data_IF_764134425566
#
_entry.id   IF_764134425566
#
_cell.length_a   1.000
_cell.length_b   1.000
_cell.length_c   1.000
_cell.angle_alpha   90.00
_cell.angle_beta   90.00
_cell.angle_gamma   90.00
#
_symmetry.space_group_name_H-M   'P 1'
#
loop_
_entity.id
_entity.type
_entity.pdbx_description
1 polymer ?
#
# COMPACT_ATOMS: atom_id res chain seq x y z
N UNK A 1 13.44 22.28 7.18
CA UNK A 1 12.87 22.18 7.96
C UNK A 1 12.61 24.30 8.22
N UNK A 2 11.72 24.27 8.72
CA UNK A 2 11.49 25.64 9.32
C UNK A 2 11.51 25.55 10.91
N UNK A 3 12.96 26.75 10.94
CA UNK A 3 13.57 26.81 12.13
C UNK A 3 12.97 27.78 13.00
N UNK A 4 12.27 28.06 14.39
CA UNK A 4 12.45 28.82 15.14
C UNK A 4 14.04 28.93 15.60
N UNK A 5 14.38 30.65 16.20
CA UNK A 5 15.52 30.96 16.09
C UNK A 5 16.03 30.71 17.48
N UNK A 6 15.29 29.95 18.66
CA UNK A 6 15.42 29.76 19.88
C UNK A 6 15.94 28.00 19.95
N UNK A 7 16.77 27.66 19.61
CA UNK A 7 18.14 26.66 20.28
C UNK A 7 17.42 25.25 20.74
N UNK A 8 16.46 24.87 20.90
CA UNK A 8 15.31 23.51 21.04
C UNK A 8 15.05 22.65 19.92
N UNK A 9 15.88 21.94 19.38
CA UNK A 9 15.89 20.81 18.33
C UNK A 9 16.11 19.06 19.51
N UNK A 10 15.30 19.47 19.72
CA UNK A 10 14.88 17.32 20.26
C UNK A 10 14.57 16.95 19.43
N UNK A 11 16.02 15.66 18.95
CA UNK A 11 15.54 14.46 18.20
C UNK A 11 15.11 13.45 18.69
N UNK A 12 13.70 13.42 18.65
CA UNK A 12 13.12 12.41 19.14
C UNK A 12 13.13 11.29 18.59
N UNK A 13 14.01 10.03 18.77
CA UNK A 13 14.16 8.84 17.94
C UNK A 13 12.65 8.18 18.58
N UNK A 14 12.18 7.72 17.89
CA UNK A 14 10.66 6.37 18.26
C UNK A 14 11.15 5.60 17.62
N UNK A 15 10.51 4.04 18.63
CA UNK A 15 11.32 2.81 18.27
C UNK A 15 10.04 2.53 17.03
N UNK A 16 10.35 1.67 16.09
CA UNK A 16 9.96 1.41 15.22
C UNK A 16 8.48 0.57 14.96
N UNK A 17 7.62 1.19 14.59
CA UNK A 17 5.93 1.08 14.50
C UNK A 17 5.33 1.38 15.95
N UNK A 18 5.75 2.02 16.12
CA UNK A 18 5.38 2.99 17.96
C UNK A 18 3.78 3.61 17.09
N UNK A 19 4.14 4.55 16.51
CA UNK A 19 3.19 5.28 16.03
C UNK A 19 1.88 5.12 16.02
N UNK A 20 0.97 5.29 16.56
CA UNK A 20 -0.41 4.65 16.77
C UNK A 20 -2.09 5.19 16.25
N UNK A 21 -1.63 6.76 16.13
CA UNK A 21 -2.48 7.36 15.48
C UNK A 21 -2.16 8.82 14.52
N UNK A 22 -2.78 8.17 13.35
CA UNK A 22 -2.98 9.60 12.71
C UNK A 22 -3.80 10.31 12.79
N UNK A 23 -2.65 12.05 12.92
CA UNK A 23 -3.55 12.93 13.25
C UNK A 23 -4.35 14.09 12.33
N UNK A 24 -3.41 13.98 11.17
CA UNK A 24 -3.82 15.05 10.18
C UNK A 24 -4.46 14.41 8.46
N UNK A 25 -4.89 15.24 8.24
CA UNK A 25 -5.70 14.45 6.80
C UNK A 25 -4.97 14.24 5.75
N UNK A 26 -3.78 15.47 6.07
CA UNK A 26 -2.62 15.00 5.45
C UNK A 26 -2.07 13.75 5.35
N UNK A 27 -1.81 13.18 6.39
CA UNK A 27 -1.76 11.36 6.63
C UNK A 27 -2.32 10.58 6.33
N UNK A 28 -3.46 10.76 6.56
CA UNK A 28 -4.47 9.70 6.07
C UNK A 28 -4.77 9.64 4.55
N UNK A 29 -4.16 11.03 3.99
CA UNK A 29 -4.52 11.16 2.40
C UNK A 29 -3.11 10.19 1.76
N UNK A 30 -1.75 10.12 2.32
CA UNK A 30 -1.03 9.46 2.10
C UNK A 30 -1.07 8.31 1.83
N UNK A 31 -1.95 7.59 3.05
CA UNK A 31 -2.16 6.24 3.30
C UNK A 31 -3.06 5.42 2.03
N UNK A 32 -4.29 6.18 1.48
CA UNK A 32 -4.77 6.56 0.60
C UNK A 32 -4.36 5.86 -0.69
N UNK A 33 -3.76 7.17 -0.66
CA UNK A 33 -2.92 7.13 -2.39
C UNK A 33 -1.70 5.78 -2.48
N UNK A 34 -1.00 5.72 -1.36
CA UNK A 34 -0.29 4.66 -1.12
C UNK A 34 -1.25 3.08 -1.07
N UNK A 35 -2.21 3.10 -1.25
CA UNK A 35 -2.83 1.58 -1.24
C UNK A 35 -3.55 2.01 -2.12
N UNK A 36 -4.11 3.08 -3.16
CA UNK A 36 -4.38 3.18 -4.71
C UNK A 36 -3.59 2.75 -5.72
N UNK A 37 -2.43 3.28 -5.09
CA UNK A 37 -1.15 3.09 -6.50
C UNK A 37 -0.71 1.69 -5.86
N UNK A 38 -0.53 0.90 -4.84
CA UNK A 38 -0.11 -0.33 -4.81
C UNK A 38 -0.97 -1.06 -5.67
N UNK A 39 -2.39 -1.21 -5.58
CA UNK A 39 -3.46 -2.03 -6.53
C UNK A 39 -3.15 -1.28 -8.02
N UNK A 40 -3.06 -0.71 -8.27
CA UNK A 40 -2.95 0.51 -9.79
C UNK A 40 -1.88 -0.16 -10.08
N UNK A 41 -0.38 -0.44 -9.72
CA UNK A 41 0.89 -0.98 -10.08
C UNK A 41 0.30 -2.38 -10.02
N UNK A 42 0.01 -2.92 -8.97
CA UNK A 42 -0.58 -4.51 -9.06
C UNK A 42 -0.74 -4.70 -10.84
N UNK A 43 -2.03 -4.12 -10.81
CA UNK A 43 -2.69 -4.11 -12.04
C UNK A 43 -1.74 -3.62 -13.68
N UNK A 44 -1.12 -2.57 -13.63
CA UNK A 44 -0.96 -2.23 -14.67
C UNK A 44 0.23 -3.15 -15.17
N UNK A 45 1.59 -3.60 -13.70
CA UNK A 45 2.83 -4.33 -14.05
C UNK A 45 2.48 -5.62 -13.87
N UNK A 46 1.57 -6.23 -13.25
CA UNK A 46 1.67 -7.50 -13.30
C UNK A 46 0.20 -8.12 -13.66
N UNK A 47 -0.73 -7.70 -13.87
CA UNK A 47 -1.70 -8.24 -14.68
C UNK A 47 -1.87 -8.19 -15.98
N UNK A 48 -3.01 -9.21 -15.85
CA UNK A 48 -2.60 -9.79 -18.00
C UNK A 48 -3.32 -8.37 -18.66
N UNK A 49 -3.48 -7.49 -18.41
CA UNK A 49 -4.80 -6.31 -18.90
C UNK A 49 -3.54 -5.72 -20.04
N UNK A 50 -3.64 -6.04 -21.68
CA UNK A 50 -2.23 -5.46 -22.19
C UNK A 50 -2.81 -3.77 -22.11
N UNK A 51 -4.17 -3.44 -22.40
CA UNK A 51 -4.70 -2.35 -23.13
C UNK A 51 -4.84 -1.42 -21.52
N UNK A 52 -4.42 -1.63 -20.36
CA UNK A 52 -4.14 -0.64 -19.32
C UNK A 52 -2.59 -0.39 -19.57
N UNK A 53 -1.71 -1.34 -19.27
CA UNK A 53 -0.33 -1.09 -19.93
C UNK A 53 0.05 -0.10 -21.22
N UNK A 54 -0.21 -0.51 -21.93
CA UNK A 54 -0.12 0.49 -23.23
C UNK A 54 -0.91 2.12 -23.07
N UNK A 55 -1.76 2.09 -21.71
CA UNK A 55 -2.25 3.01 -21.34
C UNK A 55 -1.25 4.06 -20.54
N UNK A 56 -0.55 3.43 -20.02
CA UNK A 56 0.23 3.86 -18.93
C UNK A 56 1.59 4.02 -19.64
N UNK A 57 2.16 3.85 -20.70
CA UNK A 57 3.27 3.52 -21.66
C UNK A 57 3.32 4.70 -22.69
N UNK A 58 2.78 5.86 -22.56
CA UNK A 58 2.40 6.79 -23.67
C UNK A 58 3.69 7.32 -24.59
N UNK A 59 4.66 7.13 -23.95
CA UNK A 59 5.80 7.35 -24.48
C UNK A 59 6.38 6.74 -25.79
N UNK A 60 5.95 5.47 -25.75
CA UNK A 60 6.44 4.33 -27.01
C UNK A 60 4.77 3.99 -28.02
N UNK A 61 3.64 3.69 -26.84
CA UNK A 61 2.38 4.05 -27.54
C UNK A 61 1.97 5.24 -28.59
N UNK A 62 1.82 6.26 -27.71
CA UNK A 62 1.39 7.46 -28.70
C UNK A 62 0.10 7.33 -27.81
N UNK A 63 -0.54 6.48 -27.41
CA UNK A 63 -1.82 7.14 -27.22
C UNK A 63 -2.59 7.96 -25.82
N UNK A 64 -1.89 9.15 -26.47
CA UNK A 64 -2.54 9.82 -25.55
C UNK A 64 -3.88 9.99 -24.61
N UNK A 65 -4.82 9.91 -25.49
CA UNK A 65 -6.40 9.47 -24.90
C UNK A 65 -5.90 8.43 -24.09
N UNK A 66 -5.72 7.23 -23.88
CA UNK A 66 -6.28 6.35 -22.70
C UNK A 66 -5.33 6.60 -21.56
N UNK A 67 -3.80 7.22 -21.80
CA UNK A 67 -3.06 8.04 -21.10
C UNK A 67 -4.05 9.11 -19.92
N UNK A 68 -4.65 9.44 -20.77
CA UNK A 68 -5.46 10.96 -19.42
C UNK A 68 -6.54 10.35 -19.04
N UNK A 69 -7.68 9.05 -19.72
CA UNK A 69 -7.96 7.99 -18.81
C UNK A 69 -7.37 7.95 -18.04
N UNK A 70 -6.56 7.32 -17.78
CA UNK A 70 -5.50 6.11 -17.17
C UNK A 70 -5.34 7.07 -15.99
N UNK A 71 -4.70 8.16 -16.62
CA UNK A 71 -4.10 9.36 -14.99
C UNK A 71 -5.26 9.36 -14.03
N UNK A 72 -6.84 10.19 -15.33
CA UNK A 72 -7.65 10.54 -14.50
C UNK A 72 -8.39 9.58 -13.49
N UNK A 73 -8.43 8.27 -13.91
CA UNK A 73 -8.94 7.75 -13.00
C UNK A 73 -8.42 7.05 -12.13
N UNK A 74 -6.91 6.90 -11.45
CA UNK A 74 -5.76 7.42 -10.57
C UNK A 74 -6.13 8.25 -9.75
N UNK A 75 -6.63 9.57 -9.88
CA UNK A 75 -6.27 11.10 -9.68
C UNK A 75 -8.29 10.74 -8.32
N UNK A 76 -9.16 10.08 -9.49
CA UNK A 76 -10.13 9.75 -8.96
C UNK A 76 -10.19 8.75 -7.98
N UNK A 77 -9.60 7.42 -8.14
CA UNK A 77 -9.82 6.43 -7.07
C UNK A 77 -9.14 6.86 -5.98
N UNK A 78 -7.68 7.62 -6.12
CA UNK A 78 -7.03 7.95 -5.20
C UNK A 78 -7.81 9.15 -4.00
N UNK A 79 -8.04 10.29 -4.49
CA UNK A 79 -8.68 11.39 -3.95
C UNK A 79 -10.25 11.71 -3.32
N UNK A 80 -10.81 10.89 -4.08
CA UNK A 80 -12.05 10.59 -4.33
C UNK A 80 -12.70 9.59 -3.89
N UNK A 81 -12.38 8.16 -4.44
CA UNK A 81 -13.15 7.12 -4.27
C UNK A 81 -12.99 6.56 -3.12
N UNK A 82 -11.29 5.75 -3.01
CA UNK A 82 -10.92 5.39 -1.66
C UNK A 82 -11.34 6.00 0.12
N UNK A 83 -11.31 7.84 -0.48
CA UNK A 83 -11.62 8.07 0.67
C UNK A 83 -13.30 8.38 0.98
N UNK A 84 -13.59 8.28 0.10
CA UNK A 84 -15.43 7.84 0.49
C UNK A 84 -15.43 6.74 0.88
N UNK A 85 -15.10 5.90 0.22
CA UNK A 85 -15.50 4.13 0.99
C UNK A 85 -15.06 4.58 2.43
N UNK A 86 -14.12 4.61 2.34
CA UNK A 86 -13.18 4.84 3.60
C UNK A 86 -13.93 5.61 4.78
N UNK A 87 -14.56 6.75 4.73
CA UNK A 87 -15.58 7.34 5.07
C UNK A 87 -17.12 6.52 5.45
N UNK A 88 -17.27 6.02 4.10
CA UNK A 88 -18.66 5.13 4.99
C UNK A 88 -18.45 3.70 5.60
N UNK A 89 -17.14 3.06 5.67
CA UNK A 89 -16.99 1.85 6.73
C UNK A 89 -16.61 2.95 7.83
N UNK A 90 -16.17 3.84 8.27
CA UNK A 90 -15.95 4.54 9.26
C UNK A 90 -17.70 4.95 10.05
N UNK A 91 -18.10 5.36 9.18
CA UNK A 91 -19.65 6.01 9.53
C UNK A 91 -20.45 4.48 9.63
N UNK A 92 -20.50 3.93 9.37
CA UNK A 92 -21.31 1.90 8.83
C UNK A 92 -20.74 1.86 10.45
N UNK A 93 -19.39 1.92 10.81
CA UNK A 93 -18.74 1.66 12.15
C UNK A 93 -19.71 2.48 13.36
N UNK A 94 -19.63 3.69 13.31
CA UNK A 94 -19.87 4.15 14.14
C UNK A 94 -21.44 4.21 14.54
N UNK A 95 -22.57 3.78 13.18
CA UNK A 95 -23.89 3.41 13.12
C UNK A 95 -23.72 2.23 14.20
N UNK A 96 -23.04 1.19 13.65
CA UNK A 96 -23.24 -0.63 14.25
C UNK A 96 -22.26 -0.35 16.01
N UNK A 97 -21.72 1.00 16.30
CA UNK A 97 -21.31 1.08 17.62
C UNK A 97 -21.83 1.31 18.37
N UNK A 98 -23.21 1.74 18.31
CA UNK A 98 -24.46 2.38 19.36
C UNK A 98 -24.10 3.52 19.78
N UNK A 99 -22.61 3.75 19.68
CA UNK A 99 -22.19 5.21 20.43
C UNK A 99 -22.05 6.64 19.82
N UNK A 100 -23.08 7.59 19.87
CA UNK A 100 -22.98 8.72 18.59
C UNK A 100 -22.19 10.19 19.23
N UNK A 101 -21.64 9.32 20.56
CA UNK A 101 -20.49 10.58 21.41
C UNK A 101 -19.26 10.43 20.12
N UNK A 102 -18.90 9.47 19.62
CA UNK A 102 -17.34 9.38 18.92
C UNK A 102 -17.72 9.95 17.94
N UNK A 103 -17.06 11.23 17.30
CA UNK A 103 -17.22 11.56 16.20
C UNK A 103 -16.76 10.94 15.04
N UNK A 104 -17.81 10.82 13.90
CA UNK A 104 -17.15 10.24 12.87
C UNK A 104 -15.71 10.51 11.67
N UNK A 105 -15.23 11.90 12.37
CA UNK A 105 -14.04 12.31 11.75
C UNK A 105 -12.87 11.66 12.38
N UNK A 106 -13.08 11.10 13.69
CA UNK A 106 -11.33 10.79 14.27
C UNK A 106 -11.62 9.11 14.22
N UNK A 107 -13.04 8.75 13.25
CA UNK A 107 -12.71 7.75 13.04
C UNK A 107 -12.45 7.06 11.90
N UNK A 108 -12.71 7.93 11.12
CA UNK A 108 -12.03 8.09 9.80
C UNK A 108 -10.87 8.03 9.54
N UNK A 109 -10.17 9.56 10.20
CA UNK A 109 -8.55 9.42 10.76
C UNK A 109 -7.72 8.59 10.97
N UNK A 110 -8.44 8.11 12.11
CA UNK A 110 -8.02 6.32 13.24
C UNK A 110 -7.40 5.56 12.61
N UNK A 111 -8.69 5.39 12.24
CA UNK A 111 -8.18 3.39 10.77
C UNK A 111 -7.87 3.83 10.09
N UNK A 112 -8.01 5.35 8.91
CA UNK A 112 -6.79 5.39 8.54
C UNK A 112 -5.43 4.42 8.47
N UNK A 113 -5.28 4.68 9.70
CA UNK A 113 -4.18 3.89 10.22
C UNK A 113 -3.75 2.70 9.48
N UNK A 114 -4.94 1.64 9.25
CA UNK A 114 -5.13 0.28 9.26
C UNK A 114 -4.46 0.07 7.86
N UNK A 115 -4.62 0.98 7.04
CA UNK A 115 -4.42 1.03 5.73
C UNK A 115 -2.89 0.78 5.79
N UNK A 116 -1.70 1.46 6.39
CA UNK A 116 -0.34 1.36 6.57
C UNK A 116 0.43 0.52 6.48
N UNK A 117 -0.08 -0.85 7.87
CA UNK A 117 0.54 -1.80 7.19
C UNK A 117 0.02 -2.85 6.32
N UNK A 118 -1.24 -2.75 5.96
CA UNK A 118 -1.68 -3.45 5.12
C UNK A 118 -0.93 -2.96 3.80
N UNK A 119 -1.06 -1.85 3.56
CA UNK A 119 -0.44 -0.69 1.95
C UNK A 119 1.25 -0.90 2.18
N UNK A 120 1.73 -1.38 3.15
CA UNK A 120 2.93 -1.22 3.39
C UNK A 120 3.76 -2.50 2.84
N UNK A 121 2.85 -3.67 3.51
CA UNK A 121 2.62 -5.45 3.34
C UNK A 121 2.62 -5.70 1.84
N UNK A 122 1.36 -4.81 1.16
CA UNK A 122 1.18 -4.85 -0.10
C UNK A 122 2.51 -4.56 -1.38
N UNK A 123 2.90 -3.18 -1.23
CA UNK A 123 3.82 -2.80 -1.59
C UNK A 123 5.66 -3.87 -1.68
N UNK A 124 5.92 -4.41 -0.62
CA UNK A 124 6.35 -5.12 -0.50
C UNK A 124 6.52 -6.59 -1.03
N UNK A 125 4.90 -7.07 -1.15
CA UNK A 125 4.99 -8.41 -1.88
C UNK A 125 4.83 -7.48 -3.13
N UNK A 126 4.46 -6.50 -3.60
CA UNK A 126 4.26 -5.99 -5.35
C UNK A 126 5.94 -6.19 -5.94
N UNK A 127 6.80 -5.57 -4.46
CA UNK A 127 8.60 -5.36 -5.46
C UNK A 127 8.68 -7.01 -5.24
N UNK A 128 8.55 -8.29 -4.98
CA UNK A 128 9.52 -8.93 -4.92
C UNK A 128 9.36 -9.95 -6.73
N UNK A 129 8.28 -9.99 -7.28
CA UNK A 129 8.32 -10.46 -8.85
C UNK A 129 9.16 -9.22 -9.63
N UNK A 130 9.60 -8.19 -9.13
CA UNK A 130 10.44 -7.08 -9.71
C UNK A 130 11.75 -7.09 -9.69
N UNK A 131 12.24 -8.13 -8.64
CA UNK A 131 13.67 -8.44 -8.35
C UNK A 131 13.75 -9.67 -8.80
N UNK A 132 13.00 -10.57 -8.60
CA UNK A 132 13.01 -12.19 -8.69
C UNK A 132 13.14 -12.52 -10.20
N UNK A 133 12.38 -11.86 -11.27
CA UNK A 133 12.62 -11.56 -12.33
C UNK A 133 13.65 -11.23 -12.92
N UNK A 134 14.31 -10.10 -12.76
CA UNK A 134 15.01 -9.25 -13.32
C UNK A 134 16.64 -9.23 -12.09
N UNK A 135 16.48 -10.34 -11.17
CA UNK A 135 17.98 -10.34 -10.71
C UNK A 135 18.98 -10.54 -11.08
N UNK A 136 19.20 -11.69 -12.23
CA UNK A 136 20.53 -11.91 -12.78
C UNK A 136 20.44 -10.63 -13.84
N UNK A 137 19.47 -9.82 -14.45
CA UNK A 137 20.21 -8.79 -15.80
C UNK A 137 20.73 -7.50 -14.83
N UNK A 138 20.04 -7.32 -13.70
CA UNK A 138 20.54 -6.05 -12.35
C UNK A 138 21.97 -6.55 -11.95
N UNK A 139 22.32 -7.95 -11.89
CA UNK A 139 23.62 -7.93 -11.60
C UNK A 139 24.63 -8.01 -12.99
N UNK A 140 23.87 -8.74 -14.31
CA UNK A 140 24.85 -8.15 -15.46
C UNK A 140 25.19 -6.72 -15.83
N UNK A 141 24.20 -5.97 -15.86
CA UNK A 141 24.22 -4.67 -16.19
C UNK A 141 24.77 -3.78 -14.79
N UNK A 142 25.08 -4.37 -13.60
CA UNK A 142 26.02 -3.95 -12.64
C UNK A 142 27.37 -3.92 -12.51
N UNK A 143 27.74 -5.19 -13.12
CA UNK A 143 28.92 -5.52 -13.94
C UNK A 143 29.67 -4.87 -14.69
N UNK A 144 28.87 -4.49 -15.82
CA UNK A 144 29.01 -3.47 -16.90
C UNK A 144 28.00 -2.49 -17.09
N UNK A 145 28.31 -1.50 -16.39
CA UNK A 145 27.22 -0.54 -16.36
C UNK A 145 27.41 0.54 -17.60
N UNK A 146 28.38 0.29 -18.45
CA UNK A 146 28.42 0.82 -19.43
C UNK A 146 28.38 0.21 -20.90
N UNK A 147 28.17 -0.71 -20.78
CA UNK A 147 28.54 -1.94 -21.94
C UNK A 147 29.94 -2.31 -22.05
N UNK A 148 31.07 -1.87 -22.17
CA UNK A 148 32.20 -1.60 -22.57
C UNK A 148 33.25 -2.86 -22.43
N UNK A 149 32.53 -4.11 -22.24
CA UNK A 149 33.37 -5.14 -21.69
C UNK A 149 33.76 -5.41 -20.31
N UNK A 150 32.99 -4.44 -19.41
CA UNK A 150 33.43 -4.51 -17.78
C UNK A 150 32.68 -5.53 -17.13
N UNK A 151 33.71 -6.29 -16.63
CA UNK A 151 33.23 -7.15 -15.27
C UNK A 151 33.54 -6.99 -14.06
N UNK A 152 33.28 -6.33 -13.51
CA UNK A 152 33.18 -5.78 -11.91
C UNK A 152 33.01 -6.70 -11.16
N UNK A 153 32.43 -7.41 -11.22
CA UNK A 153 31.51 -8.53 -10.38
C UNK A 153 31.67 -9.98 -10.53
N UNK A 154 31.89 -10.14 -11.35
CA UNK A 154 32.34 -11.58 -12.63
C UNK A 154 31.04 -11.74 -13.10
N UNK A 155 29.89 -11.30 -13.20
CA UNK A 155 28.48 -11.84 -13.25
C UNK A 155 27.95 -10.86 -14.81
N UNK A 156 29.00 -10.58 -15.78
CA UNK A 156 28.62 -9.80 -16.99
C UNK A 156 28.20 -10.33 -17.83
N UNK A 157 28.10 -11.71 -17.78
CA UNK A 157 27.92 -12.10 -19.08
C UNK A 157 26.65 -13.38 -18.86
N UNK A 158 25.85 -13.61 -17.31
CA UNK A 158 25.00 -14.16 -16.61
C UNK A 158 23.99 -13.87 -18.07
N UNK A 159 23.03 -15.14 -18.57
CA UNK A 159 22.21 -14.88 -19.00
C UNK A 159 21.02 -14.37 -18.40
N UNK A 160 20.14 -13.54 -18.69
CA UNK A 160 18.75 -13.71 -18.20
C UNK A 160 17.90 -14.66 -17.73
N UNK A 161 17.67 -15.07 -16.70
CA UNK A 161 16.73 -16.09 -15.97
C UNK A 161 16.11 -15.87 -14.81
N UNK A 162 14.80 -16.06 -14.47
CA UNK A 162 13.98 -15.91 -12.80
C UNK A 162 14.77 -16.56 -12.09
N UNK A 163 15.10 -16.29 -10.74
CA UNK A 163 15.73 -16.71 -9.74
C UNK A 163 14.00 -17.47 -8.94
N UNK A 164 13.70 -18.41 -8.97
CA UNK A 164 13.00 -19.30 -7.72
C UNK A 164 11.82 -18.35 -8.30
N UNK A 165 10.89 -18.16 -9.10
CA UNK A 165 9.71 -17.98 -9.67
C UNK A 165 8.41 -18.73 -8.88
N UNK A 166 8.54 -20.22 -8.55
CA UNK A 166 8.17 -20.77 -7.70
C UNK A 166 7.38 -20.32 -6.12
N UNK A 167 8.39 -19.68 -5.94
CA UNK A 167 7.98 -19.06 -4.35
C UNK A 167 7.67 -17.70 -4.24
N UNK A 168 7.39 -16.96 -5.39
CA UNK A 168 6.83 -16.05 -5.61
C UNK A 168 5.66 -15.61 -4.74
N UNK A 169 4.81 -16.54 -5.37
CA UNK A 169 3.23 -16.16 -4.54
C UNK A 169 3.16 -16.65 -3.22
N UNK A 170 4.09 -17.80 -2.76
CA UNK A 170 4.13 -17.79 -1.18
C UNK A 170 4.71 -16.65 -0.25
N UNK A 171 5.68 -15.71 -1.03
CA UNK A 171 6.25 -14.92 -0.41
C UNK A 171 5.21 -13.57 0.16
N UNK A 172 4.31 -13.70 -1.60
CA UNK A 172 3.39 -12.43 -1.83
C UNK A 172 2.46 -13.00 -1.18
N UNK A 173 1.69 -13.73 -0.85
CA UNK A 173 0.34 -14.56 0.24
C UNK A 173 0.96 -14.02 1.61
N UNK A 174 2.07 -14.43 1.80
CA UNK A 174 2.98 -14.34 3.44
C UNK A 174 2.55 -12.57 3.87
N UNK A 175 3.44 -11.99 3.06
CA UNK A 175 3.33 -10.72 3.88
C UNK A 175 2.27 -9.85 3.62
N UNK A 176 1.16 -10.22 1.98
CA UNK A 176 -0.50 -9.84 3.17
C UNK A 176 -0.93 -10.31 3.86
N UNK A 177 -1.31 -11.19 4.54
CA UNK A 177 -1.60 -11.73 5.67
C UNK A 177 -0.75 -11.10 7.13
N UNK A 178 0.24 -11.31 6.85
CA UNK A 178 1.45 -9.86 7.84
C UNK A 178 0.52 -8.98 7.92
N UNK A 179 0.59 -8.43 7.08
CA UNK A 179 -0.09 -6.90 6.72
C UNK A 179 -1.44 -7.03 7.46
N UNK A 180 -2.53 -8.06 6.66
CA UNK A 180 -3.45 -8.09 7.29
C UNK A 180 -4.10 -8.06 9.05
N UNK A 181 -3.06 -9.08 9.08
CA UNK A 181 -2.73 -9.33 10.76
C UNK A 181 -2.33 -8.14 11.60
N UNK A 182 -1.22 -7.07 11.54
CA UNK A 182 -0.91 -6.11 11.84
C UNK A 182 -1.99 -5.19 11.80
N UNK A 183 -3.14 -5.01 10.56
CA UNK A 183 -4.32 -3.98 10.22
C UNK A 183 -4.91 -4.63 11.00
N UNK A 184 -6.00 -5.45 11.60
CA UNK A 184 -6.73 -6.07 12.70
C UNK A 184 -6.60 -5.86 13.84
N UNK A 185 -5.21 -5.98 14.15
CA UNK A 185 -4.78 -5.89 15.85
C UNK A 185 -4.85 -4.35 16.23
N UNK A 186 -4.04 -3.75 15.57
CA UNK A 186 -3.89 -2.01 15.60
C UNK A 186 -4.80 -1.64 15.19
N UNK A 187 -5.99 -1.82 14.71
CA UNK A 187 -7.37 -1.63 14.33
C UNK A 187 -8.31 -1.45 15.39
N UNK A 188 -8.18 -2.71 15.95
CA UNK A 188 -8.77 -3.44 17.06
C UNK A 188 -8.57 -2.34 18.35
N UNK A 189 -7.07 -2.19 18.60
CA UNK A 189 -6.97 -1.60 19.78
C UNK A 189 -7.04 0.12 19.80
N UNK A 190 -7.36 0.63 18.54
CA UNK A 190 -8.07 1.79 18.50
C UNK A 190 -8.81 1.72 18.58
N UNK A 191 -9.94 0.78 18.21
CA UNK A 191 -11.69 0.40 18.18
C UNK A 191 -11.78 0.90 19.67
N UNK A 192 -10.96 -0.16 20.85
CA UNK A 192 -11.13 -0.17 22.10
C UNK A 192 -10.37 1.32 22.91
N UNK A 193 -9.77 2.01 22.64
CA UNK A 193 -8.97 2.70 22.82
C UNK A 193 -9.86 4.00 22.93
N UNK A 194 -10.95 4.35 21.84
CA UNK A 194 -11.92 5.15 21.67
C UNK A 194 -13.27 4.77 21.76
N UNK A 195 -13.83 3.65 22.11
CA UNK A 195 -14.78 3.14 22.71
C UNK A 195 -15.07 2.88 23.95
N UNK A 196 -13.58 2.61 24.57
CA UNK A 196 -13.64 1.65 26.25
C UNK A 196 -14.44 0.55 26.67
N UNK A 197 -15.27 -0.23 25.37
CA UNK A 197 -15.89 -1.41 25.59
C UNK A 197 -15.63 -2.53 24.35
N UNK A 198 -15.48 -3.30 24.87
CA UNK A 198 -15.22 -4.43 23.58
C UNK A 198 -16.33 -4.52 22.93
N UNK A 199 -17.50 -4.67 23.20
CA UNK A 199 -19.03 -4.81 21.92
C UNK A 199 -19.09 -3.72 21.32
N UNK A 200 -18.58 -2.88 21.47
CA UNK A 200 -18.95 -1.67 20.85
C UNK A 200 -17.82 -1.32 20.14
N UNK A 201 -16.61 -1.89 20.34
CA UNK A 201 -15.30 -1.76 19.39
C UNK A 201 -14.99 -1.81 18.52
N UNK A 202 -15.68 -3.82 19.02
CA UNK A 202 -15.80 -4.67 17.54
C UNK A 202 -16.68 -4.30 16.44
N UNK A 203 -18.22 -3.98 17.03
CA UNK A 203 -19.04 -3.86 16.28
C UNK A 203 -18.69 -2.28 15.50
N UNK A 204 -18.08 -1.50 16.31
CA UNK A 204 -17.45 -0.29 15.12
C UNK A 204 -16.44 -0.29 14.01
N UNK A 205 -15.54 -1.85 14.93
CA UNK A 205 -14.75 -1.91 13.63
C UNK A 205 -14.84 -3.07 12.64
N UNK A 206 -15.76 -3.42 13.06
CA UNK A 206 -16.08 -4.41 11.79
C UNK A 206 -16.01 -4.16 10.58
N UNK A 207 -17.04 -3.02 9.89
CA UNK A 207 -16.88 -2.61 8.29
C UNK A 207 -15.76 -2.12 8.38
N UNK A 208 -14.82 -1.49 9.04
CA UNK A 208 -13.21 -1.64 8.42
C UNK A 208 -12.35 -2.45 8.52
N UNK A 209 -12.58 -3.91 9.56
CA UNK A 209 -11.93 -4.77 8.89
C UNK A 209 -12.17 -5.67 7.95
N UNK A 210 -13.65 -6.03 7.61
CA UNK A 210 -14.45 -6.56 6.10
C UNK A 210 -13.60 -5.64 5.16
N UNK A 211 -13.64 -4.21 4.68
CA UNK A 211 -12.75 -3.75 4.14
C UNK A 211 -11.40 -4.03 3.96
N UNK A 212 -10.37 -3.69 4.94
CA UNK A 212 -9.47 -4.72 4.72
C UNK A 212 -9.19 -5.98 4.95
N UNK A 213 -9.93 -6.29 4.66
CA UNK A 213 -9.98 -8.40 4.09
C UNK A 213 -10.29 -8.25 3.10
N UNK A 214 -11.25 -7.48 2.43
CA UNK A 214 -11.54 -7.58 1.04
C UNK A 214 -10.76 -7.23 0.19
N UNK A 215 -10.02 -5.61 0.64
CA UNK A 215 -8.99 -5.44 0.18
C UNK A 215 -7.78 -5.96 -0.23
N UNK A 216 -7.55 -7.56 0.75
CA UNK A 216 -6.29 -8.07 0.68
C UNK A 216 -6.65 -8.98 -0.05
N UNK A 217 -7.95 -9.35 -0.43
CA UNK A 217 -8.45 -10.42 -1.13
C UNK A 217 -8.31 -9.71 -2.78
N UNK A 218 -8.52 -8.79 -2.73
CA UNK A 218 -8.08 -8.02 -4.28
C UNK A 218 -6.88 -8.69 -4.59
N UNK A 219 -5.45 -7.73 -3.29
CA UNK A 219 -4.21 -8.07 -3.63
C UNK A 219 -4.00 -9.44 -4.13
N UNK A 220 -4.62 -10.09 -3.30
CA UNK A 220 -4.27 -12.26 -3.01
C UNK A 220 -4.90 -12.37 -4.53
N UNK A 221 -5.60 -11.88 -5.30
CA UNK A 221 -6.34 -12.06 -6.63
C UNK A 221 -5.47 -12.06 -7.73
N UNK A 222 -5.20 -10.57 -7.12
CA UNK A 222 -3.78 -10.03 -8.39
C UNK A 222 -3.00 -10.40 -8.09
N UNK A 223 -1.96 -11.17 -7.22
CA UNK A 223 -0.56 -11.96 -7.69
C UNK A 223 -1.21 -13.61 -7.47
N UNK A 224 -2.07 -13.76 -7.21
CA UNK A 224 -1.84 -15.50 -7.79
C UNK A 224 -2.98 -15.69 -9.30
N UNK A 225 -3.60 -14.85 -9.82
CA UNK A 225 -4.00 -15.10 -11.17
C UNK A 225 -5.02 -15.69 -10.92
#
# INVERSE_FOLDING_TARGET
>A
IKTCPSGNMTLRARPFCTDVQLKGYDEAWKAFIMVALAVLYSVTLLGPWGTVKAWANVAEVGDWGGFLLYAGLIWTVALGVLPAVWFLLAWLGRLLSGRPEVPAKALFLGFAYVLVPVGLAAWIAFSFPLIFVNVSHILATASDPMGWGWDLVGLAHVPWRPVWPEYMGYIQITMLLVGLAYGLDRGYRLAMARYGQAHAATRGFLPTAVGIALLTLVFLRLFTG
#
